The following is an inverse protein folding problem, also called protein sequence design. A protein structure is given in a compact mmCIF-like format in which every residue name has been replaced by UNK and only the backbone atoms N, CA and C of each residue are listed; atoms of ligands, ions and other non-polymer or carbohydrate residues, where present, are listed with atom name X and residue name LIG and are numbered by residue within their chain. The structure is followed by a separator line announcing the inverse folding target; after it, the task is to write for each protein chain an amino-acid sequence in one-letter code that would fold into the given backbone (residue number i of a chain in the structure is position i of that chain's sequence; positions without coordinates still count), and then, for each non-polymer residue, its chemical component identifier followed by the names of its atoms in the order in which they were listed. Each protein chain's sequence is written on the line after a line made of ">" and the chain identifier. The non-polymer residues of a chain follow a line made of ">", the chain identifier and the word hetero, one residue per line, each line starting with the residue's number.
data_IF_718935166445
#
_entry.id   IF_718935166445
#
_cell.length_a   1.000
_cell.length_b   1.000
_cell.length_c   1.000
_cell.angle_alpha   90.00
_cell.angle_beta   90.00
_cell.angle_gamma   90.00
#
_symmetry.space_group_name_H-M   'P 1'
#
loop_
_entity.id
_entity.type
_entity.pdbx_description
1 polymer ?
#
# COMPACT_ATOMS: atom_id res chain seq x y z
N UNK A 1 -19.04 15.93 -7.46
CA UNK A 1 -18.46 15.24 -7.21
C UNK A 1 -19.60 13.87 -5.71
N UNK A 2 -19.34 12.70 -6.66
CA UNK A 2 -20.44 11.52 -5.25
C UNK A 2 -19.79 11.64 -4.26
N UNK A 3 -20.36 11.51 -2.83
CA UNK A 3 -19.92 11.49 -1.53
C UNK A 3 -19.03 9.95 -1.73
N UNK A 4 -18.84 9.06 -2.60
CA UNK A 4 -17.59 7.64 -2.60
C UNK A 4 -16.83 8.57 -3.45
N UNK A 5 -16.68 9.38 -4.23
CA UNK A 5 -15.05 9.60 -4.69
C UNK A 5 -14.60 10.42 -3.69
N UNK A 6 -15.61 11.32 -2.82
CA UNK A 6 -14.33 12.36 -1.77
C UNK A 6 -13.95 11.42 -0.99
N UNK A 7 -14.67 10.46 -0.40
CA UNK A 7 -14.12 9.04 0.40
C UNK A 7 -12.91 8.59 -0.44
N UNK A 8 -12.64 8.18 -1.56
CA UNK A 8 -11.75 7.43 -1.68
C UNK A 8 -10.52 8.59 -2.58
N UNK A 9 -10.60 9.69 -2.49
CA UNK A 9 -9.90 10.59 -2.67
C UNK A 9 -8.84 10.72 -1.04
N UNK A 10 -10.07 11.00 -0.03
CA UNK A 10 -9.25 10.91 1.36
C UNK A 10 -8.43 9.30 1.98
N UNK A 11 -9.19 8.51 1.12
CA UNK A 11 -8.35 7.11 1.34
C UNK A 11 -7.30 6.58 0.88
N UNK A 12 -7.27 7.32 -0.47
CA UNK A 12 -5.61 7.32 -0.94
C UNK A 12 -4.72 8.38 -0.60
N UNK A 13 -4.79 9.18 0.16
CA UNK A 13 -4.22 10.07 1.07
C UNK A 13 -3.59 9.63 1.95
N UNK A 14 -4.77 9.09 2.89
CA UNK A 14 -4.32 8.37 3.87
C UNK A 14 -3.76 7.40 3.81
N UNK A 15 -3.84 6.15 3.24
CA UNK A 15 -3.43 4.96 2.47
C UNK A 15 -1.68 5.85 2.21
N UNK A 16 -1.58 6.61 1.41
CA UNK A 16 0.14 7.03 0.93
C UNK A 16 0.74 7.69 2.30
N UNK A 17 0.19 8.29 2.83
CA UNK A 17 0.72 8.84 4.06
C UNK A 17 1.49 7.67 4.99
N UNK A 18 0.31 6.66 4.81
CA UNK A 18 0.69 5.72 5.73
C UNK A 18 1.67 4.51 5.14
N UNK A 19 1.63 4.65 3.62
CA UNK A 19 2.66 4.01 3.26
C UNK A 19 4.21 4.56 3.55
N UNK A 20 4.32 5.77 3.12
CA UNK A 20 5.76 6.47 3.24
C UNK A 20 6.00 6.75 4.63
N UNK A 21 5.18 6.62 5.64
CA UNK A 21 5.46 6.34 7.68
C UNK A 21 5.82 4.94 7.35
N UNK A 22 5.29 4.19 7.01
CA UNK A 22 5.67 2.49 6.80
C UNK A 22 7.57 2.59 6.23
N UNK A 23 7.62 2.99 5.10
CA UNK A 23 8.79 3.27 4.09
C UNK A 23 9.92 3.56 5.25
N UNK A 24 9.78 5.30 5.88
CA UNK A 24 10.63 5.73 7.05
C UNK A 24 10.93 5.16 7.88
N UNK A 25 9.78 4.15 8.39
CA UNK A 25 10.03 3.54 9.86
C UNK A 25 10.21 1.76 9.92
N UNK A 26 10.77 1.65 8.02
CA UNK A 26 10.67 0.33 8.19
C UNK A 26 10.18 -0.63 8.74
N UNK A 27 8.54 -0.75 8.69
CA UNK A 27 7.16 -0.87 9.30
C UNK A 27 6.61 -1.88 7.98
N UNK A 28 7.10 -3.00 8.07
CA UNK A 28 6.20 -3.71 6.85
C UNK A 28 4.76 -3.85 6.82
N UNK A 29 3.92 -4.07 7.71
CA UNK A 29 2.67 -3.65 8.39
C UNK A 29 2.29 -2.53 8.18
N UNK A 30 2.95 -1.57 8.23
CA UNK A 30 2.28 0.31 7.85
C UNK A 30 2.43 -0.17 6.34
N UNK A 31 3.67 -0.16 5.80
CA UNK A 31 3.69 -0.46 4.03
C UNK A 31 2.52 -1.28 3.78
N UNK A 32 2.26 -2.43 4.25
CA UNK A 32 0.97 -3.40 3.94
C UNK A 32 -0.15 -2.71 3.99
N UNK A 33 -0.54 -1.95 4.88
CA UNK A 33 -1.97 -1.44 5.00
C UNK A 33 -2.49 -0.28 4.33
N UNK A 34 -0.98 0.59 4.22
CA UNK A 34 -1.19 2.00 3.34
C UNK A 34 -1.26 1.78 2.35
N UNK A 35 -0.30 0.33 1.20
CA UNK A 35 -0.54 0.40 -0.28
C UNK A 35 -1.91 -0.22 -0.26
N UNK A 36 -2.56 -1.04 0.73
CA UNK A 36 -4.09 -1.88 0.46
C UNK A 36 -4.73 -0.62 0.21
N UNK A 37 -4.90 0.05 1.38
CA UNK A 37 -5.90 1.68 1.66
C UNK A 37 -5.80 2.37 0.06
N UNK A 38 -4.65 2.67 -0.31
CA UNK A 38 -4.28 3.23 -1.52
C UNK A 38 -4.50 2.43 -3.07
N UNK A 39 -4.66 1.24 -3.00
CA UNK A 39 -4.55 0.67 -4.36
C UNK A 39 -6.78 -0.17 -4.28
N UNK A 40 -6.91 -0.20 -2.92
CA UNK A 40 -8.33 -0.90 -2.82
C UNK A 40 -9.54 0.38 -3.89
N UNK A 41 -9.62 1.82 -3.67
CA UNK A 41 -10.11 2.64 -4.40
C UNK A 41 -9.79 2.64 -6.40
N UNK A 42 -8.32 2.18 -6.41
CA UNK A 42 -7.78 1.98 -8.03
C UNK A 42 -8.62 0.76 -8.40
N UNK A 43 -8.70 0.01 -7.16
CA UNK A 43 -9.16 -1.70 -8.03
C UNK A 43 -10.27 -1.70 -8.12
N UNK A 44 -11.35 -0.91 -7.38
CA UNK A 44 -12.77 -0.24 -7.48
C UNK A 44 -13.28 0.07 -8.97
N UNK A 45 -12.49 0.83 -8.90
CA UNK A 45 -12.56 1.85 -10.46
C UNK A 45 -12.11 0.86 -11.99
N UNK A 46 -11.08 0.25 -11.55
CA UNK A 46 -10.36 -0.50 -12.87
C UNK A 46 -10.57 -1.79 -12.67
N UNK A 47 -11.09 -2.42 -12.04
CA UNK A 47 -11.30 -3.93 -11.65
C UNK A 47 -9.78 -4.56 -10.92
N UNK A 48 -9.77 -5.26 -10.30
CA UNK A 48 -8.29 -5.95 -9.27
C UNK A 48 -7.91 -7.11 -10.27
N UNK A 49 -8.45 -7.73 -10.98
CA UNK A 49 -8.07 -9.19 -11.92
C UNK A 49 -6.55 -8.55 -12.87
N UNK A 50 -6.38 -7.34 -13.41
CA UNK A 50 -5.50 -7.14 -14.63
C UNK A 50 -4.61 -6.74 -13.53
N UNK A 51 -4.06 -6.45 -11.80
CA UNK A 51 -3.24 -6.95 -11.05
C UNK A 51 -3.12 -7.87 -10.12
N UNK A 52 -3.49 -8.76 -10.14
CA UNK A 52 -3.52 -10.60 -9.77
C UNK A 52 -1.53 -10.47 -10.26
N UNK A 53 -1.50 -10.38 -11.36
CA UNK A 53 -0.33 -11.08 -11.51
C UNK A 53 1.63 -10.05 -10.60
N UNK A 54 0.85 -9.18 -10.33
CA UNK A 54 1.76 -7.72 -9.70
C UNK A 54 1.67 -8.28 -8.20
N UNK A 55 0.68 -9.38 -7.65
CA UNK A 55 0.66 -9.34 -6.33
C UNK A 55 2.26 -9.91 -5.74
N UNK A 56 2.65 -10.77 -6.18
CA UNK A 56 3.37 -11.76 -6.01
C UNK A 56 4.76 -10.82 -5.99
N UNK A 57 5.01 -9.60 -7.07
CA UNK A 57 6.41 -9.04 -7.15
C UNK A 57 6.16 -7.81 -6.04
N UNK A 58 4.88 -6.83 -6.09
CA UNK A 58 4.59 -5.93 -4.83
C UNK A 58 4.79 -6.50 -3.63
N UNK A 59 4.36 -7.97 -3.13
CA UNK A 59 4.76 -8.40 -1.77
C UNK A 59 5.91 -8.85 -1.39
N UNK A 60 7.21 -9.02 -2.26
CA UNK A 60 8.34 -9.19 -2.80
C UNK A 60 8.66 -7.95 -2.26
N UNK A 61 8.28 -7.06 -3.08
CA UNK A 61 9.30 -5.46 -3.22
C UNK A 61 8.84 -5.01 -1.32
N UNK A 62 7.91 -5.20 -1.05
CA UNK A 62 7.55 -4.42 0.62
C UNK A 62 8.64 -5.35 1.54
N UNK A 63 8.40 -6.78 1.08
CA UNK A 63 9.26 -7.42 2.21
C UNK A 63 10.46 -7.28 2.34
N UNK A 64 11.07 -6.96 1.17
CA UNK A 64 12.58 -5.84 0.92
C UNK A 64 12.97 -4.80 1.74
N UNK A 65 11.81 -3.88 0.75
CA UNK A 65 12.01 -2.57 2.05
C UNK A 65 11.32 -2.61 3.54
N UNK A 66 10.05 -3.90 3.57
CA UNK A 66 10.19 -3.79 5.02
C UNK A 66 11.43 -4.42 5.77
N UNK A 67 12.05 -5.28 5.60
CA UNK A 67 13.12 -5.73 6.24
C UNK A 67 14.15 -4.54 6.65
N UNK A 68 14.11 -4.42 8.27
CA UNK A 68 14.50 -3.78 9.24
C UNK A 68 15.91 -4.55 9.26
N UNK A 69 16.70 -3.34 8.90
CA UNK A 69 18.26 -4.29 8.86
C UNK A 69 18.75 -4.62 10.56
N UNK A 70 18.33 -6.57 10.93
CA UNK A 70 18.86 -7.00 11.89
C UNK A 70 20.14 -6.90 11.68
N UNK A 71 20.84 -6.01 12.79
CA UNK A 71 22.29 -5.96 12.71
C UNK A 71 22.77 -6.95 13.31
N UNK A 72 23.46 -8.42 12.78
CA UNK A 72 23.81 -9.61 13.52
C UNK A 72 24.80 -8.72 14.56
N UNK A 73 24.46 -8.89 15.80
CA UNK A 73 25.36 -8.82 16.84
C UNK A 73 26.34 -9.71 16.71
#
# INVERSE_FOLDING_TARGET
>A
MSLLNISFVMLMAVGLLLFVYGLQKKSQLSMLFGGMAFLAPIFYLIGWTPFLPFVAPIALAISYFGKKKINPA
#
